data_IF_899291425897
#
_entry.id   IF_899291425897
#
_cell.length_a   1.000
_cell.length_b   1.000
_cell.length_c   1.000
_cell.angle_alpha   90.00
_cell.angle_beta   90.00
_cell.angle_gamma   90.00
#
_symmetry.space_group_name_H-M   'P 1'
#
loop_
_entity.id
_entity.type
_entity.pdbx_description
1 polymer ?
#
# COMPACT_ATOMS: atom_id res chain seq x y z
N UNK A 1 4.49 21.20 1.15
CA UNK A 1 4.27 20.14 -0.16
C UNK A 1 5.39 19.00 0.06
N UNK A 2 5.47 18.25 0.38
CA UNK A 2 6.04 16.59 0.38
C UNK A 2 6.61 16.76 -1.33
N UNK A 3 7.73 16.24 -1.31
CA UNK A 3 8.62 15.36 -2.29
C UNK A 3 7.89 15.04 -3.11
N UNK A 4 7.00 13.63 -2.31
CA UNK A 4 6.33 12.51 -2.44
C UNK A 4 5.22 12.38 -3.36
N UNK A 5 4.39 13.82 -2.33
CA UNK A 5 3.24 14.24 -3.00
C UNK A 5 3.23 14.78 -4.63
N UNK A 6 3.85 15.48 -4.77
CA UNK A 6 4.38 15.94 -6.64
C UNK A 6 5.09 14.69 -7.35
N UNK A 7 5.29 13.87 -7.11
CA UNK A 7 5.62 12.89 -7.73
C UNK A 7 4.37 11.82 -7.98
N UNK A 8 3.49 11.90 -6.96
CA UNK A 8 2.45 10.91 -6.80
C UNK A 8 1.31 11.93 -7.88
N UNK A 9 1.22 13.52 -7.63
CA UNK A 9 0.81 14.33 -8.73
C UNK A 9 0.74 14.40 -9.86
N UNK A 10 2.29 13.74 -10.13
CA UNK A 10 3.03 13.81 -11.69
C UNK A 10 2.42 12.52 -12.19
N UNK A 11 1.60 11.54 -12.00
CA UNK A 11 1.14 10.58 -12.61
C UNK A 11 -0.75 10.91 -12.53
N UNK A 12 -1.34 10.79 -13.73
CA UNK A 12 -2.76 10.95 -14.50
C UNK A 12 -3.28 9.52 -14.49
N UNK A 13 -2.37 8.35 -14.09
CA UNK A 13 -2.97 6.69 -14.68
C UNK A 13 -2.31 6.23 -13.61
N UNK A 14 -3.26 5.49 -13.02
CA UNK A 14 -3.16 4.56 -12.01
C UNK A 14 -2.22 3.32 -12.29
N UNK A 15 -1.88 2.41 -13.63
CA UNK A 15 -1.07 1.64 -14.51
C UNK A 15 0.32 1.93 -14.56
N UNK A 16 0.23 3.35 -14.53
CA UNK A 16 1.81 4.64 -15.36
C UNK A 16 2.48 4.60 -13.91
N UNK A 17 1.48 5.13 -12.79
CA UNK A 17 2.11 5.18 -11.50
C UNK A 17 2.67 3.94 -11.34
N UNK A 18 2.24 2.89 -10.89
CA UNK A 18 2.69 1.46 -10.43
C UNK A 18 3.75 1.11 -11.09
N UNK A 19 3.60 1.02 -12.87
CA UNK A 19 5.32 1.09 -13.31
C UNK A 19 6.23 1.91 -12.75
N UNK A 20 5.91 3.49 -12.93
CA UNK A 20 7.00 4.15 -11.95
C UNK A 20 7.20 3.66 -10.41
N UNK A 21 6.68 3.49 -9.84
CA UNK A 21 6.94 3.42 -9.02
C UNK A 21 7.69 1.40 -8.34
N UNK A 22 7.05 0.61 -9.48
CA UNK A 22 7.63 -0.87 -9.42
C UNK A 22 9.39 -0.75 -10.27
N UNK A 23 9.60 0.45 -11.03
CA UNK A 23 11.29 0.64 -11.31
C UNK A 23 11.93 1.34 -10.20
N UNK A 24 11.34 2.42 -9.63
CA UNK A 24 11.47 2.38 -8.41
C UNK A 24 12.55 1.83 -7.14
N UNK A 25 11.54 1.06 -6.92
CA UNK A 25 11.56 -0.48 -6.14
C UNK A 25 12.68 -1.02 -6.63
N UNK A 26 12.49 -1.46 -8.24
CA UNK A 26 13.83 -2.56 -8.31
C UNK A 26 15.13 -1.73 -8.47
N UNK A 27 15.51 -0.44 -9.07
CA UNK A 27 16.24 0.23 -8.69
C UNK A 27 16.74 0.68 -7.72
N UNK A 28 15.70 0.58 -5.99
CA UNK A 28 16.21 0.99 -4.36
C UNK A 28 16.99 -0.77 -3.90
N UNK A 29 16.05 -1.78 -4.60
CA UNK A 29 16.85 -3.08 -4.27
C UNK A 29 18.16 -3.04 -4.80
N UNK A 30 18.91 -3.02 -6.06
CA UNK A 30 19.56 -2.93 -7.19
C UNK A 30 20.71 -2.00 -5.80
N UNK A 31 20.38 -0.90 -5.90
CA UNK A 31 21.42 0.02 -5.42
C UNK A 31 21.59 -1.03 -3.78
N UNK A 32 20.67 -1.36 -3.12
CA UNK A 32 20.98 -2.04 -1.93
C UNK A 32 22.19 -3.08 -1.95
N UNK A 33 21.81 -3.75 -2.82
CA UNK A 33 22.68 -4.99 -3.34
C UNK A 33 24.39 -4.83 -3.33
N UNK A 34 24.44 -3.70 -4.69
CA UNK A 34 25.34 -2.69 -5.29
C UNK A 34 26.43 -2.15 -3.76
N UNK A 35 25.58 -1.90 -2.79
CA UNK A 35 26.37 -1.18 -1.51
C UNK A 35 26.64 -2.27 -0.59
N UNK A 36 25.75 -3.17 -0.66
CA UNK A 36 26.43 -4.84 0.17
C UNK A 36 27.88 -5.37 -0.19
N UNK A 37 28.11 -5.42 -1.28
CA UNK A 37 29.01 -6.23 -2.16
C UNK A 37 29.76 -5.07 -2.43
N UNK A 38 30.03 -4.51 -2.37
CA UNK A 38 31.21 -3.00 -1.84
C UNK A 38 31.71 -2.95 -0.36
N UNK A 39 30.40 -3.41 0.59
CA UNK A 39 31.30 -3.50 2.02
C UNK A 39 31.84 -4.96 2.04
N UNK A 40 31.62 -6.08 1.27
CA UNK A 40 31.82 -7.46 1.35
C UNK A 40 33.33 -7.63 0.58
N UNK A 41 33.31 -6.90 -0.69
CA UNK A 41 34.16 -6.67 -1.39
C UNK A 41 34.91 -5.29 -2.33
N UNK A 42 35.67 -4.71 -1.16
CA UNK A 42 36.50 -3.38 -1.63
C UNK A 42 37.44 -3.20 -2.75
N UNK A 43 37.68 -4.54 -3.02
CA UNK A 43 38.51 -4.53 -4.86
C UNK A 43 38.08 -4.91 -5.93
N UNK A 44 37.10 -5.09 -6.25
CA UNK A 44 36.66 -6.03 -7.49
C UNK A 44 35.41 -4.58 -7.82
N UNK A 45 36.18 -3.62 -8.63
CA UNK A 45 35.48 -2.72 -9.37
C UNK A 45 35.87 -3.77 -10.73
N UNK A 46 34.34 -4.90 -10.80
CA UNK A 46 34.06 -5.51 -12.65
C UNK A 46 32.94 -4.13 -12.92
N UNK A 47 33.03 -4.10 -14.11
CA UNK A 47 31.83 -2.56 -14.90
C UNK A 47 31.15 -2.80 -14.54
N UNK A 48 30.62 -1.68 -14.06
CA UNK A 48 29.23 -1.00 -13.63
C UNK A 48 27.89 -1.19 -14.74
N UNK A 49 28.24 -1.50 -16.14
CA UNK A 49 27.42 -0.94 -17.25
C UNK A 49 26.20 -2.16 -17.92
N UNK A 50 26.51 -3.46 -17.08
CA UNK A 50 25.70 -4.43 -17.69
C UNK A 50 24.53 -4.90 -16.58
N UNK A 51 23.76 -4.33 -16.00
CA UNK A 51 22.72 -4.64 -15.49
C UNK A 51 21.52 -5.48 -16.19
N UNK A 52 21.30 -6.70 -16.28
CA UNK A 52 20.11 -7.48 -16.75
C UNK A 52 18.72 -7.51 -16.49
N UNK A 53 19.17 -7.50 -14.99
CA UNK A 53 17.60 -6.70 -14.45
C UNK A 53 16.80 -5.85 -14.70
N UNK A 54 17.18 -4.99 -15.08
CA UNK A 54 16.42 -3.92 -15.89
C UNK A 54 16.11 -4.49 -17.34
N UNK A 55 16.58 -5.23 -18.19
CA UNK A 55 16.35 -5.53 -19.38
C UNK A 55 14.74 -6.49 -19.14
N UNK A 56 15.16 -7.11 -18.42
CA UNK A 56 13.71 -7.73 -17.55
C UNK A 56 12.18 -7.33 -17.77
N UNK A 57 11.23 -6.99 -18.39
CA UNK A 57 9.69 -7.01 -18.18
C UNK A 57 9.35 -6.92 -16.71
N UNK A 58 9.08 -5.79 -16.31
CA UNK A 58 8.36 -5.77 -14.99
C UNK A 58 7.38 -6.96 -14.48
N UNK A 59 7.88 -7.59 -13.36
CA UNK A 59 6.94 -8.85 -13.53
C UNK A 59 5.78 -8.47 -12.40
N UNK A 60 4.52 -9.24 -12.55
CA UNK A 60 3.07 -9.11 -11.91
C UNK A 60 3.21 -8.75 -10.68
N UNK A 61 4.41 -9.77 -9.93
CA UNK A 61 4.65 -9.39 -8.33
C UNK A 61 5.11 -8.27 -8.01
N UNK A 62 6.11 -7.08 -9.12
CA UNK A 62 6.49 -6.04 -8.76
C UNK A 62 5.69 -4.98 -9.24
N UNK A 63 4.58 -5.26 -9.33
CA UNK A 63 3.41 -4.26 -9.49
C UNK A 63 2.47 -4.59 -8.65
N UNK A 64 2.33 -5.46 -7.65
CA UNK A 64 1.31 -5.88 -6.74
C UNK A 64 2.26 -5.54 -5.31
N UNK A 65 3.97 -5.38 -5.69
CA UNK A 65 4.29 -4.69 -4.29
C UNK A 65 4.30 -2.64 -4.75
N UNK A 66 4.44 -2.50 -5.17
CA UNK A 66 4.54 -1.01 -6.25
C UNK A 66 3.08 -0.66 -5.83
N UNK A 67 1.64 -1.68 -5.61
CA UNK A 67 0.66 -0.98 -5.50
C UNK A 67 0.66 -0.77 -4.12
N UNK A 68 0.68 -1.76 -3.51
CA UNK A 68 1.45 -2.33 -1.98
C UNK A 68 1.93 -0.60 -1.37
N UNK A 69 2.90 -0.67 -2.11
CA UNK A 69 3.94 0.71 -1.22
C UNK A 69 2.89 1.74 -1.50
N UNK A 70 2.29 1.68 -2.87
CA UNK A 70 1.67 3.40 -2.69
C UNK A 70 0.57 3.44 -1.76
N UNK A 71 0.30 2.57 -1.66
CA UNK A 71 -1.15 2.40 -0.33
C UNK A 71 -0.58 2.80 0.68
N UNK A 72 0.43 2.01 0.94
CA UNK A 72 1.10 2.19 2.40
C UNK A 72 1.38 3.89 2.29
N UNK A 73 2.00 4.25 1.56
CA UNK A 73 2.66 5.92 1.53
C UNK A 73 1.12 6.42 1.90
N UNK A 74 0.24 6.88 1.17
CA UNK A 74 -0.78 7.39 1.26
C UNK A 74 -1.45 7.39 2.48
N UNK A 75 -1.39 5.46 3.04
CA UNK A 75 -2.25 5.71 4.60
C UNK A 75 -1.07 5.87 5.83
N UNK A 76 0.62 5.84 5.41
CA UNK A 76 1.14 6.88 6.54
C UNK A 76 0.46 8.44 6.54
N UNK A 77 1.14 8.91 5.29
CA UNK A 77 0.70 10.48 5.54
C UNK A 77 -1.07 10.90 5.85
N UNK A 78 -1.60 10.11 5.80
CA UNK A 78 -3.06 10.29 6.05
C UNK A 78 -3.43 9.66 7.58
N UNK A 79 -2.84 8.80 8.07
CA UNK A 79 -3.43 7.86 9.27
C UNK A 79 -2.32 7.62 10.12
N UNK A 80 -1.25 8.43 10.27
CA UNK A 80 0.02 8.18 11.00
C UNK A 80 -0.11 8.05 12.36
N UNK A 81 -1.10 8.26 13.10
CA UNK A 81 -1.19 8.41 14.40
C UNK A 81 -1.66 6.72 15.05
N UNK A 82 -3.06 6.65 14.24
CA UNK A 82 -3.80 5.08 14.20
C UNK A 82 -2.78 3.87 13.33
N UNK A 83 -2.11 4.35 12.86
CA UNK A 83 -0.78 3.12 12.29
C UNK A 83 0.12 2.83 13.28
N UNK A 84 0.63 3.95 13.91
CA UNK A 84 1.79 3.98 14.90
C UNK A 84 0.84 2.77 16.06
N UNK A 85 -0.36 3.72 16.42
CA UNK A 85 -1.17 2.69 17.52
C UNK A 85 -1.36 0.97 17.62
N UNK A 86 -1.95 0.74 16.09
CA UNK A 86 -2.24 -0.89 16.05
C UNK A 86 -1.01 -1.39 15.65
N UNK A 87 0.37 -0.59 15.14
CA UNK A 87 1.79 -1.18 15.22
C UNK A 87 2.26 -1.70 16.66
N UNK A 88 1.93 -0.90 18.04
CA UNK A 88 2.19 -1.12 18.87
C UNK A 88 1.50 -2.17 19.67
N UNK A 89 -0.17 -1.96 19.51
CA UNK A 89 -1.35 -3.11 19.23
C UNK A 89 -0.36 -4.77 19.11
N UNK A 90 0.05 -4.83 17.98
CA UNK A 90 0.28 -5.98 17.27
C UNK A 90 2.01 -6.50 17.91
N UNK A 91 2.54 -5.23 18.14
CA UNK A 91 3.87 -6.08 19.37
C UNK A 91 3.59 -6.91 20.29
N UNK A 92 2.56 -6.44 21.27
CA UNK A 92 2.18 -6.69 22.30
C UNK A 92 1.63 -8.41 21.84
N UNK A 93 2.40 -9.24 21.33
CA UNK A 93 1.85 -10.11 21.45
C UNK A 93 1.19 -11.35 22.66
N UNK A 94 0.23 -11.79 22.29
CA UNK A 94 -0.73 -12.50 23.78
C UNK A 94 -1.76 -12.31 23.92
N UNK A 95 -2.66 -11.43 23.23
CA UNK A 95 -3.85 -11.08 23.56
C UNK A 95 -5.01 -11.99 22.83
N UNK A 96 -5.94 -12.60 23.27
CA UNK A 96 -7.32 -13.17 22.32
C UNK A 96 -7.58 -12.26 21.05
N UNK A 97 -7.74 -12.43 20.42
CA UNK A 97 -8.13 -11.71 18.83
C UNK A 97 -9.87 -10.89 19.07
N UNK A 98 -10.37 -11.35 20.20
CA UNK A 98 -11.69 -10.98 20.82
C UNK A 98 -11.13 -9.59 21.47
N UNK A 99 -10.39 -9.98 22.26
CA UNK A 99 -9.66 -8.79 23.56
C UNK A 99 -8.91 -7.68 22.24
N UNK A 100 -8.30 -7.80 21.36
CA UNK A 100 -7.20 -7.45 20.04
C UNK A 100 -8.03 -6.19 19.55
N UNK A 101 -9.65 -6.89 19.69
CA UNK A 101 -10.72 -5.68 18.57
C UNK A 101 -11.38 -4.91 19.41
N UNK A 102 -11.69 -5.06 20.71
CA UNK A 102 -11.85 -4.29 21.72
C UNK A 102 -11.07 -3.47 21.81
N UNK A 103 -9.64 -3.83 22.08
CA UNK A 103 -8.82 -2.24 22.24
C UNK A 103 -8.44 -1.78 21.65
N UNK A 104 -8.21 -2.19 19.75
CA UNK A 104 -7.86 -1.61 18.77
C UNK A 104 -9.51 -0.33 18.98
N UNK A 105 -10.80 -0.66 19.08
CA UNK A 105 -11.91 0.37 18.89
C UNK A 105 -11.53 1.36 20.45
N UNK A 106 -11.15 0.75 21.20
CA UNK A 106 -10.94 1.98 22.02
C UNK A 106 -9.57 2.96 21.66
N UNK A 107 -8.42 2.39 21.74
CA UNK A 107 -7.59 3.30 21.31
C UNK A 107 -7.49 4.52 19.70
N UNK A 108 -7.84 3.55 18.85
CA UNK A 108 -8.21 4.46 17.89
C UNK A 108 -9.73 5.18 18.47
N UNK A 109 -9.42 6.74 18.60
CA UNK A 109 -10.48 6.88 19.35
C UNK A 109 -11.92 7.64 18.43
N UNK A 110 -12.63 7.36 19.32
CA UNK A 110 -13.71 7.65 18.13
C UNK A 110 -14.08 8.90 16.92
N UNK A 111 -13.31 10.00 17.12
CA UNK A 111 -13.17 11.10 16.55
C UNK A 111 -12.17 10.62 15.25
N UNK A 112 -11.94 9.95 14.78
CA UNK A 112 -10.94 9.15 14.14
C UNK A 112 -11.68 8.98 12.87
N UNK A 113 -11.13 9.37 11.57
CA UNK A 113 -12.47 9.15 10.48
C UNK A 113 -12.32 7.52 9.94
N UNK A 114 -11.64 7.32 10.77
CA UNK A 114 -11.36 5.71 10.26
C UNK A 114 -12.31 4.33 11.04
N UNK A 115 -12.53 4.96 12.15
CA UNK A 115 -13.19 4.46 13.98
C UNK A 115 -14.33 3.65 13.35
N UNK A 116 -15.61 3.73 12.66
CA UNK A 116 -16.49 3.15 12.23
C UNK A 116 -15.92 1.95 11.43
N UNK A 117 -15.34 2.04 10.74
CA UNK A 117 -14.62 0.48 9.56
C UNK A 117 -13.97 -0.10 10.36
N UNK A 118 -13.29 -0.14 11.73
CA UNK A 118 -12.67 -0.91 12.68
C UNK A 118 -11.34 -1.32 11.73
N UNK A 119 -10.84 -0.76 11.78
CA UNK A 119 -9.70 -0.39 10.66
C UNK A 119 -8.42 -1.49 11.70
N UNK A 120 -7.89 -2.45 11.32
CA UNK A 120 -7.19 -3.27 11.72
C UNK A 120 -5.58 -3.50 10.29
N UNK A 121 -4.12 -3.58 10.91
CA UNK A 121 -3.42 -3.85 10.11
C UNK A 121 -3.34 -4.87 9.75
N UNK A 122 -2.63 -5.22 8.25
CA UNK A 122 -2.23 -6.46 7.70
C UNK A 122 -0.91 -6.02 6.68
N UNK A 123 -0.08 -6.81 6.74
CA UNK A 123 1.15 -6.47 6.13
C UNK A 123 1.28 -4.89 6.13
N UNK A 124 1.57 -4.36 7.50
CA UNK A 124 2.00 -2.71 7.53
C UNK A 124 1.20 -1.47 6.58
N UNK A 125 -0.56 -2.56 6.58
CA UNK A 125 -1.30 -1.44 5.13
C UNK A 125 -2.54 -1.63 6.04
N UNK A 126 -3.21 -0.39 6.50
CA UNK A 126 -4.75 -0.47 7.23
C UNK A 126 -5.72 -1.11 6.36
N UNK A 127 -6.54 -1.32 6.66
CA UNK A 127 -7.58 -2.65 6.16
C UNK A 127 -8.45 -2.35 6.83
N UNK A 128 -10.06 -2.80 6.17
CA UNK A 128 -11.48 -2.27 6.89
C UNK A 128 -11.62 -3.95 7.59
N UNK A 129 -12.17 -3.78 8.40
CA UNK A 129 -12.18 -5.24 9.12
C UNK A 129 -14.14 -5.64 9.56
N UNK A 130 -14.22 -6.37 10.03
CA UNK A 130 -15.46 -6.66 10.46
C UNK A 130 -16.58 -7.04 9.73
N UNK A 131 -16.61 -6.37 8.28
CA UNK A 131 -18.10 -7.09 7.20
C UNK A 131 -18.07 -7.95 6.38
N UNK A 132 -16.87 -9.14 6.45
CA UNK A 132 -17.33 -10.32 5.51
C UNK A 132 -16.86 -11.38 6.18
N UNK A 133 -16.79 -11.81 7.67
CA UNK A 133 -15.84 -12.64 8.21
C UNK A 133 -16.24 -13.90 7.76
N UNK A 134 -18.03 -14.10 7.53
CA UNK A 134 -18.45 -15.54 7.05
C UNK A 134 -18.32 -16.00 5.70
N UNK A 135 -18.04 -14.87 4.75
CA UNK A 135 -18.44 -15.53 3.36
C UNK A 135 -17.20 -16.42 2.63
N UNK A 136 -17.48 -16.75 1.64
CA UNK A 136 -16.49 -17.33 1.00
C UNK A 136 -15.56 -16.29 -0.13
N UNK A 137 -15.11 -14.89 0.29
CA UNK A 137 -14.70 -14.36 -0.41
C UNK A 137 -12.81 -14.38 -0.53
N UNK A 138 -12.63 -13.80 -1.28
CA UNK A 138 -10.62 -13.47 -0.96
C UNK A 138 -10.28 -12.40 -0.09
N UNK A 139 -9.48 -12.98 1.05
CA UNK A 139 -9.04 -11.97 1.69
C UNK A 139 -8.60 -10.40 1.43
N UNK A 140 -8.83 -10.59 0.31
CA UNK A 140 -8.67 -8.89 -0.23
C UNK A 140 -10.05 -8.10 -0.50
N UNK A 141 -11.20 -8.99 -0.79
CA UNK A 141 -12.22 -8.49 -0.90
C UNK A 141 -12.94 -8.67 0.25
N UNK A 142 -12.59 -9.71 1.64
CA UNK A 142 -12.86 -9.30 2.91
C UNK A 142 -12.74 -8.03 3.37
N UNK A 143 -11.55 -7.30 2.99
CA UNK A 143 -10.84 -6.90 3.77
C UNK A 143 -9.84 -5.55 3.16
N UNK A 144 -10.63 -4.42 2.14
CA UNK A 144 -10.61 -4.04 1.23
C UNK A 144 -10.03 -2.54 2.09
N UNK A 145 -8.93 -1.95 1.18
CA UNK A 145 -7.80 -0.90 1.35
C UNK A 145 -8.88 0.30 2.40
N UNK A 146 -7.72 0.89 3.20
CA UNK A 146 -8.47 2.14 3.78
C UNK A 146 -7.64 3.00 3.20
N UNK A 147 -8.07 4.29 2.23
CA UNK A 147 -7.60 5.32 1.49
C UNK A 147 -8.26 6.84 2.33
N UNK A 148 -7.76 7.20 2.52
CA UNK A 148 -7.77 8.57 2.60
C UNK A 148 -8.80 9.17 1.32
N UNK A 149 -10.22 9.97 1.66
CA UNK A 149 -11.02 10.91 0.91
C UNK A 149 -10.10 11.47 -0.23
N UNK A 150 -9.56 12.66 0.48
CA UNK A 150 -8.64 13.75 -0.53
C UNK A 150 -7.61 13.36 -1.19
N UNK A 151 -6.90 12.07 -1.23
CA UNK A 151 -5.82 11.25 -1.86
C UNK A 151 -6.08 11.72 -3.63
N UNK A 152 -5.07 12.17 -4.05
CA UNK A 152 -4.78 11.66 -5.46
C UNK A 152 -5.16 10.35 -6.17
N UNK A 153 -4.28 9.61 -5.08
CA UNK A 153 -4.06 8.66 -5.77
C UNK A 153 -5.59 7.64 -5.09
N UNK A 154 -6.70 7.94 -4.19
CA UNK A 154 -7.75 7.69 -4.12
C UNK A 154 -8.73 7.79 -5.53
N UNK A 155 -8.41 9.63 -5.88
CA UNK A 155 -8.96 9.95 -7.42
C UNK A 155 -8.49 9.25 -8.38
N UNK A 156 -7.09 8.66 -8.48
CA UNK A 156 -6.43 8.00 -9.89
C UNK A 156 -7.31 6.77 -9.58
N UNK A 157 -7.20 5.51 -8.58
CA UNK A 157 -8.08 4.43 -8.34
C UNK A 157 -9.51 4.28 -9.06
N UNK A 158 -10.05 5.59 -8.29
CA UNK A 158 -11.46 5.23 -8.82
C UNK A 158 -11.62 5.48 -10.76
N UNK A 159 -10.81 6.77 -10.63
CA UNK A 159 -11.04 6.84 -12.20
C UNK A 159 -10.34 5.83 -13.13
N UNK A 160 -9.42 4.80 -12.29
CA UNK A 160 -9.35 3.81 -13.17
C UNK A 160 -10.03 2.62 -13.37
N UNK A 161 -10.76 2.38 -11.81
CA UNK A 161 -12.49 1.09 -12.08
C UNK A 161 -13.42 1.52 -12.96
N UNK A 162 -13.48 3.11 -13.00
CA UNK A 162 -14.18 3.40 -13.87
C UNK A 162 -14.24 3.89 -15.28
N UNK A 163 -12.94 3.63 -15.65
CA UNK A 163 -12.59 3.88 -17.18
C UNK A 163 -12.47 2.08 -17.44
N UNK A 164 -12.09 0.71 -16.29
CA UNK A 164 -12.21 -0.35 -16.71
C UNK A 164 -13.86 -1.03 -17.28
N UNK A 165 -14.52 -0.24 -16.15
CA UNK A 165 -16.11 -0.80 -16.62
C UNK A 165 -16.79 -0.13 -17.91
N UNK A 166 -15.87 1.02 -18.10
CA UNK A 166 -16.59 0.99 -19.41
C UNK A 166 -17.00 2.59 -19.39
N UNK A 167 -16.74 3.27 -18.19
CA UNK A 167 -17.38 4.80 -17.74
C UNK A 167 -19.07 4.10 -17.25
N UNK A 168 -19.35 2.75 -16.38
CA UNK A 168 -20.74 2.57 -15.77
C UNK A 168 -20.88 3.34 -14.62
N UNK A 169 -22.21 3.79 -14.47
CA UNK A 169 -22.72 4.55 -13.24
C UNK A 169 -21.89 4.38 -11.83
N UNK A 170 -22.25 4.90 -11.35
CA UNK A 170 -21.67 5.09 -9.38
C UNK A 170 -21.95 4.00 -8.94
N UNK A 171 -22.65 3.31 -9.01
CA UNK A 171 -22.78 1.80 -8.47
C UNK A 171 -22.14 0.90 -8.83
N UNK A 172 -22.01 0.40 -10.20
CA UNK A 172 -21.30 -0.72 -10.85
C UNK A 172 -19.65 -0.39 -10.30
N UNK A 173 -19.40 1.00 -9.91
CA UNK A 173 -18.01 1.35 -9.84
C UNK A 173 -17.29 1.24 -8.22
N UNK A 174 -18.46 1.54 -7.44
CA UNK A 174 -18.57 0.61 -5.80
C UNK A 174 -18.12 -0.67 -5.62
N UNK A 175 -19.37 -1.06 -6.16
CA UNK A 175 -19.51 -2.71 -5.88
C UNK A 175 -18.04 -2.86 -6.66
N UNK A 176 -17.12 -2.78 -7.73
CA UNK A 176 -15.93 -3.27 -7.91
C UNK A 176 -14.72 -2.66 -7.30
N UNK A 177 -15.04 -1.79 -6.37
CA UNK A 177 -14.04 -1.28 -5.31
C UNK A 177 -13.33 -2.03 -4.25
#
# INVERSE_FOLDING_TARGET
MSTINKFLEFYSDWNRLKKGVAILLRLRAMLLKLSQMKKDKPHQTKSRRHLPEFQQPITVQELEDAEMAVIRCVQIQAFTREMCILRSIEKSEGQDKRQRERWTKIEVKRSSSIYRVSPFLHRDVLRVGGRLRRGDFTEQMKHPYILPRKSHVTTLLIRHVHQKLGHAGRGHVLATL
#
